data_IF_898692506424
#
_entry.id   IF_898692506424
#
_cell.length_a   1.000
_cell.length_b   1.000
_cell.length_c   1.000
_cell.angle_alpha   90.00
_cell.angle_beta   90.00
_cell.angle_gamma   90.00
#
_symmetry.space_group_name_H-M   'P 1'
#
loop_
_entity.id
_entity.type
_entity.pdbx_description
1 polymer ?
#
# COMPACT_ATOMS: atom_id res chain seq x y z
N UNK A 1 14.50 20.72 2.16
CA UNK A 1 15.52 21.06 1.30
C UNK A 1 15.98 19.83 0.03
N UNK A 2 17.18 20.07 -0.10
CA UNK A 2 16.59 19.10 -1.73
C UNK A 2 15.84 19.76 -2.71
N UNK A 3 16.54 20.84 -3.38
CA UNK A 3 15.46 21.74 -4.88
C UNK A 3 13.89 21.98 -3.70
N UNK A 4 13.25 21.16 -3.03
CA UNK A 4 11.86 21.61 -2.17
C UNK A 4 12.30 22.99 -1.40
N UNK A 5 11.22 23.66 -1.40
CA UNK A 5 11.11 24.92 -1.10
C UNK A 5 9.52 25.07 -0.07
N UNK A 6 8.71 24.60 -0.70
CA UNK A 6 7.15 24.34 0.20
C UNK A 6 7.10 23.22 -0.03
N UNK A 7 6.30 22.27 1.07
CA UNK A 7 5.93 20.52 0.70
C UNK A 7 4.45 21.02 0.81
N UNK A 8 4.53 20.55 -0.68
CA UNK A 8 3.06 20.67 -1.68
C UNK A 8 1.94 19.32 -0.65
N UNK A 9 2.67 18.56 -0.79
CA UNK A 9 1.86 17.11 -0.36
C UNK A 9 1.46 17.56 1.08
N UNK A 10 2.43 17.92 2.05
CA UNK A 10 1.91 18.37 3.45
C UNK A 10 1.22 19.36 3.59
N UNK A 11 0.82 20.25 2.69
CA UNK A 11 0.48 21.57 2.96
C UNK A 11 -0.97 20.99 2.29
N UNK A 12 -1.45 20.14 1.42
CA UNK A 12 -2.23 19.68 1.14
C UNK A 12 -3.23 18.75 2.05
N UNK A 13 -2.26 17.45 2.80
CA UNK A 13 -2.90 16.97 3.77
C UNK A 13 -3.14 17.44 4.81
N UNK A 14 -2.52 18.85 5.10
CA UNK A 14 -2.82 19.46 6.50
C UNK A 14 -4.42 20.40 6.27
N UNK A 15 -4.17 20.63 4.46
CA UNK A 15 -5.07 21.41 4.34
C UNK A 15 -6.90 20.39 4.41
N UNK A 16 -6.71 19.34 4.13
CA UNK A 16 -7.61 18.62 3.63
C UNK A 16 -8.09 17.99 5.38
N UNK A 17 -7.13 18.04 5.80
CA UNK A 17 -7.71 17.81 7.55
C UNK A 17 -8.53 19.20 8.41
N UNK A 18 -7.67 20.08 8.32
CA UNK A 18 -8.24 20.64 8.91
C UNK A 18 -8.92 21.62 8.36
N UNK A 19 -9.45 21.73 7.01
CA UNK A 19 -10.43 22.76 6.48
C UNK A 19 -11.56 21.65 5.91
N UNK A 20 -11.49 20.68 4.96
CA UNK A 20 -12.26 19.65 5.10
C UNK A 20 -12.64 18.35 5.48
N UNK A 21 -12.50 18.54 6.95
CA UNK A 21 -12.36 17.32 8.00
C UNK A 21 -12.21 16.21 7.40
N UNK A 22 -11.53 16.08 6.64
CA UNK A 22 -10.69 14.12 5.93
C UNK A 22 -10.18 13.59 7.46
N UNK A 23 -10.47 12.88 8.01
CA UNK A 23 -9.82 12.01 9.37
C UNK A 23 -9.15 11.27 9.39
N UNK A 24 -8.87 10.49 8.11
CA UNK A 24 -7.59 9.51 7.81
C UNK A 24 -6.97 9.78 6.31
N UNK A 25 -6.08 10.58 6.03
CA UNK A 25 -4.95 10.45 5.38
C UNK A 25 -3.82 9.65 5.29
N UNK A 26 -4.23 9.04 4.24
CA UNK A 26 -2.60 7.92 3.83
C UNK A 26 -1.96 9.17 2.96
N UNK A 27 -0.51 9.12 3.13
CA UNK A 27 1.05 9.62 1.94
C UNK A 27 1.86 8.22 1.67
N UNK A 28 1.90 8.13 0.66
CA UNK A 28 2.71 7.17 -0.13
C UNK A 28 3.74 7.90 -0.60
N UNK A 29 4.94 7.80 -0.50
CA UNK A 29 5.97 8.25 -0.87
C UNK A 29 6.81 7.75 -1.63
N UNK A 30 6.98 8.07 -3.15
CA UNK A 30 7.65 6.80 -3.91
C UNK A 30 8.98 7.44 -4.77
N UNK A 31 9.37 8.67 -3.93
CA UNK A 31 10.79 9.16 -4.50
C UNK A 31 11.86 8.23 -3.85
N UNK A 32 12.88 7.94 -4.16
CA UNK A 32 14.23 7.14 -4.20
C UNK A 32 14.75 7.98 -3.31
N UNK A 33 14.32 9.11 -2.71
CA UNK A 33 14.73 10.16 -1.77
C UNK A 33 13.94 10.04 -0.55
N UNK A 34 14.18 9.77 0.68
CA UNK A 34 13.19 9.69 2.24
C UNK A 34 12.69 11.24 2.10
N UNK A 35 11.62 11.57 2.20
CA UNK A 35 10.76 12.66 2.12
C UNK A 35 10.33 13.31 3.86
N UNK A 36 11.52 12.99 4.05
CA UNK A 36 12.21 14.16 5.68
C UNK A 36 11.32 15.06 6.07
N UNK A 37 10.82 15.80 5.22
CA UNK A 37 9.90 17.59 5.25
C UNK A 37 8.66 16.31 5.69
N UNK A 38 8.16 15.50 5.04
CA UNK A 38 6.56 15.19 5.15
C UNK A 38 6.75 14.29 6.32
N UNK A 39 7.49 13.50 6.55
CA UNK A 39 7.77 12.71 7.90
C UNK A 39 7.76 13.42 9.13
N UNK A 40 8.64 15.40 9.31
CA UNK A 40 8.56 15.88 10.23
C UNK A 40 6.85 16.28 10.36
N UNK A 41 6.67 16.60 9.44
CA UNK A 41 5.08 17.47 9.28
C UNK A 41 3.98 16.56 10.28
N UNK A 42 4.03 15.54 10.27
CA UNK A 42 2.90 14.15 10.53
C UNK A 42 3.39 13.51 11.67
N UNK A 43 4.73 13.36 12.19
CA UNK A 43 5.20 12.58 12.94
C UNK A 43 4.76 12.01 14.40
N UNK A 44 4.20 12.76 14.82
CA UNK A 44 3.30 12.50 16.47
C UNK A 44 2.01 13.06 15.78
N UNK A 45 1.01 12.80 14.93
CA UNK A 45 -0.24 12.29 14.10
C UNK A 45 -0.53 11.39 13.66
N UNK A 46 -1.73 10.47 14.51
CA UNK A 46 -2.11 8.90 14.19
C UNK A 46 -3.18 9.46 12.80
N UNK A 47 -3.68 11.01 12.34
CA UNK A 47 -4.92 11.26 11.25
C UNK A 47 -4.13 10.98 10.07
N UNK A 48 -2.51 10.77 10.06
CA UNK A 48 -1.94 10.56 8.91
C UNK A 48 -1.02 9.69 8.61
N UNK A 49 -1.28 8.27 7.75
CA UNK A 49 -0.15 7.73 8.00
C UNK A 49 1.05 7.65 6.47
N UNK A 50 2.09 7.97 7.05
CA UNK A 50 2.87 8.34 6.50
C UNK A 50 3.90 7.00 6.05
N UNK A 51 3.99 6.92 4.56
CA UNK A 51 5.49 5.39 4.26
C UNK A 51 6.04 5.97 3.42
N UNK A 52 7.14 5.65 3.09
CA UNK A 52 8.34 6.19 2.35
C UNK A 52 8.60 4.92 1.65
N UNK A 53 9.00 4.61 0.50
CA UNK A 53 10.26 3.78 0.14
C UNK A 53 11.39 4.82 -0.65
N UNK A 54 12.68 4.18 0.31
CA UNK A 54 13.23 5.16 -0.41
C UNK A 54 14.84 4.35 0.19
N UNK A 55 15.90 4.50 -0.83
CA UNK A 55 17.24 4.52 -0.97
C UNK A 55 17.87 4.85 0.59
N UNK A 56 17.78 3.55 1.38
CA UNK A 56 18.35 5.13 2.89
C UNK A 56 20.47 4.36 3.37
N UNK A 57 20.53 3.17 2.84
CA UNK A 57 21.87 2.60 2.80
C UNK A 57 22.65 2.75 4.10
N UNK A 58 22.03 2.65 5.09
CA UNK A 58 22.45 3.26 6.59
C UNK A 58 22.53 4.81 6.75
N UNK A 59 22.03 5.62 6.15
CA UNK A 59 21.51 6.73 6.01
C UNK A 59 23.22 7.41 5.18
N UNK A 60 23.67 6.89 4.59
CA UNK A 60 24.87 7.48 3.57
C UNK A 60 24.28 7.59 1.98
N UNK A 61 22.77 7.35 2.15
CA UNK A 61 21.82 8.45 0.82
C UNK A 61 21.36 9.57 1.09
N UNK A 62 21.35 10.59 0.40
CA UNK A 62 20.69 12.00 0.46
C UNK A 62 19.03 11.53 0.77
N UNK A 63 17.99 11.96 1.64
CA UNK A 63 19.01 13.02 2.58
C UNK A 63 19.81 12.25 4.05
N UNK A 64 19.85 11.01 4.12
CA UNK A 64 20.22 10.55 5.36
C UNK A 64 19.31 10.34 6.38
N UNK A 65 18.49 10.36 6.31
CA UNK A 65 17.12 10.47 7.07
C UNK A 65 16.13 9.06 6.70
N UNK A 66 15.30 9.07 7.77
CA UNK A 66 14.43 8.10 7.14
C UNK A 66 14.87 6.34 7.81
N UNK A 67 15.11 6.22 8.83
CA UNK A 67 15.68 4.44 9.42
C UNK A 67 14.54 3.77 9.48
N UNK A 68 14.53 2.38 9.57
CA UNK A 68 13.37 1.76 9.84
C UNK A 68 12.79 1.91 11.46
N UNK A 69 13.54 2.47 12.28
CA UNK A 69 13.40 2.45 13.38
C UNK A 69 12.40 3.63 13.91
N UNK A 70 12.49 4.62 13.17
CA UNK A 70 12.01 6.00 13.02
C UNK A 70 10.55 5.88 12.86
N UNK A 71 9.33 5.86 14.11
CA UNK A 71 7.86 5.05 13.90
C UNK A 71 7.11 6.14 14.60
N UNK A 72 7.66 7.28 14.39
CA UNK A 72 6.53 8.49 14.99
C UNK A 72 6.88 8.52 16.39
N UNK A 73 6.06 9.34 16.96
CA UNK A 73 6.03 9.98 18.19
C UNK A 73 4.52 10.23 19.46
N UNK A 74 4.56 9.90 20.60
CA UNK A 74 3.13 10.35 20.38
C UNK A 74 2.22 9.49 20.39
N UNK A 75 1.05 10.29 20.23
CA UNK A 75 -0.26 9.27 19.55
C UNK A 75 0.11 8.59 18.15
N UNK A 76 1.27 9.19 17.59
CA UNK A 76 1.14 9.38 16.28
C UNK A 76 2.33 7.73 15.98
N UNK A 77 3.03 7.25 17.01
CA UNK A 77 3.74 5.88 17.20
C UNK A 77 3.32 4.73 16.37
N UNK A 78 3.53 4.53 15.83
CA UNK A 78 2.90 3.53 14.26
C UNK A 78 2.89 4.19 12.73
N UNK A 79 2.48 5.38 12.96
CA UNK A 79 1.82 5.91 11.75
C UNK A 79 2.86 6.36 11.02
N UNK A 80 4.07 6.40 11.51
CA UNK A 80 5.05 6.70 10.47
C UNK A 80 5.78 5.10 9.79
N UNK A 81 5.99 4.84 8.36
CA UNK A 81 6.74 3.62 8.15
C UNK A 81 7.53 3.89 7.22
N UNK A 82 8.63 3.71 7.59
CA UNK A 82 9.69 3.83 6.36
C UNK A 82 10.46 2.72 5.77
N UNK A 83 10.13 2.31 4.59
CA UNK A 83 10.58 0.93 3.92
C UNK A 83 12.45 1.61 2.86
N UNK A 84 12.91 1.45 4.20
CA UNK A 84 14.64 1.83 3.93
C UNK A 84 15.16 0.96 3.54
N UNK A 85 15.39 0.94 2.03
CA UNK A 85 16.24 0.00 1.48
C UNK A 85 17.63 -0.19 1.44
N UNK A 86 18.16 -1.01 2.60
CA UNK A 86 19.58 -0.88 2.59
C UNK A 86 20.15 -1.81 2.00
N UNK A 87 21.78 -2.05 1.54
CA UNK A 87 22.49 -3.10 0.59
C UNK A 87 23.19 -2.44 -0.35
N UNK A 88 22.98 -1.13 -0.60
CA UNK A 88 23.50 -0.52 -2.03
C UNK A 88 22.84 -0.79 -3.33
N UNK A 89 23.86 -1.14 -4.60
CA UNK A 89 23.17 -0.98 -5.58
C UNK A 89 23.86 -2.87 -6.01
N UNK A 90 23.54 -3.49 -4.95
CA UNK A 90 24.55 -5.38 -5.38
C UNK A 90 23.19 -6.06 -4.98
N UNK A 91 22.71 -6.15 -5.80
CA UNK A 91 22.14 -5.58 -6.88
C UNK A 91 21.10 -4.44 -6.56
N UNK A 92 20.86 -3.29 -7.66
CA UNK A 92 19.43 -2.54 -7.70
C UNK A 92 18.44 -2.85 -7.23
N UNK A 93 18.00 -2.49 -6.15
CA UNK A 93 15.92 -2.28 -6.47
C UNK A 93 15.56 -2.57 -7.54
N UNK A 94 14.54 -3.11 -8.16
CA UNK A 94 13.82 -3.26 -8.92
C UNK A 94 12.43 -3.41 -9.06
N UNK A 95 11.39 -3.69 -9.96
CA UNK A 95 9.97 -4.10 -9.77
C UNK A 95 9.78 -4.84 -8.54
N UNK A 96 10.24 -5.97 -8.84
CA UNK A 96 9.86 -7.08 -7.76
C UNK A 96 9.72 -6.88 -6.41
N UNK A 97 10.71 -5.86 -5.78
CA UNK A 97 11.09 -5.16 -4.68
C UNK A 97 10.56 -4.80 -4.31
N UNK A 98 9.85 -3.70 -5.54
CA UNK A 98 8.55 -2.49 -5.05
C UNK A 98 7.42 -3.04 -4.68
N UNK A 99 7.16 -3.77 -5.85
CA UNK A 99 5.68 -4.88 -5.63
C UNK A 99 5.84 -5.56 -4.28
N UNK A 100 6.67 -6.25 -3.91
CA UNK A 100 6.67 -7.15 -2.83
C UNK A 100 6.89 -5.72 -1.81
N UNK A 101 7.36 -5.12 -1.58
CA UNK A 101 7.15 -3.91 -0.33
C UNK A 101 5.39 -3.38 -0.62
N UNK A 102 4.81 -3.30 -1.19
CA UNK A 102 3.69 -3.06 -1.88
C UNK A 102 2.17 -4.08 -0.97
N UNK A 103 2.99 -5.77 -1.63
CA UNK A 103 2.18 -6.73 -0.93
C UNK A 103 2.38 -6.80 0.48
N UNK A 104 3.53 -6.60 0.67
CA UNK A 104 3.84 -6.99 2.14
C UNK A 104 3.85 -6.38 3.39
N UNK A 105 4.23 -4.80 3.15
CA UNK A 105 3.46 -3.51 4.15
C UNK A 105 2.71 -2.74 3.67
N UNK A 106 2.95 -2.17 2.56
CA UNK A 106 2.40 -0.92 1.98
C UNK A 106 0.37 -1.18 2.33
N UNK A 107 -0.09 -2.09 1.32
CA UNK A 107 -1.03 -2.62 1.12
C UNK A 107 -2.03 -3.00 2.39
N UNK A 108 -1.29 -4.17 3.02
CA UNK A 108 -1.63 -4.28 4.19
C UNK A 108 -2.26 -2.85 5.44
N UNK A 109 -1.41 -2.39 5.96
CA UNK A 109 -1.14 -1.41 6.81
C UNK A 109 -2.23 -0.40 6.09
N UNK A 110 -2.27 -0.19 4.81
CA UNK A 110 -2.97 1.06 4.22
C UNK A 110 -4.64 0.59 4.26
N UNK A 111 -5.14 -0.86 4.54
CA UNK A 111 -6.37 -1.52 4.68
C UNK A 111 -6.30 -1.11 6.13
N UNK A 112 -5.71 -1.45 6.72
CA UNK A 112 -6.11 -1.80 8.08
C UNK A 112 -6.00 -0.22 8.69
N UNK A 113 -5.49 0.46 8.14
CA UNK A 113 -5.35 2.59 8.42
C UNK A 113 -7.12 2.62 7.93
N UNK A 114 -6.98 2.25 6.89
CA UNK A 114 -8.55 2.58 5.72
C UNK A 114 -8.71 3.98 5.64
N UNK A 115 -8.10 4.39 4.87
CA UNK A 115 -7.95 5.91 4.24
C UNK A 115 -9.12 6.42 3.61
N UNK A 116 -9.47 7.76 3.94
CA UNK A 116 -10.65 8.56 3.33
C UNK A 116 -10.13 9.14 2.02
N UNK A 117 -8.75 9.22 1.64
CA UNK A 117 -7.91 10.16 0.79
C UNK A 117 -6.38 9.20 0.81
N UNK A 118 -5.75 9.04 -0.68
CA UNK A 118 -4.71 8.59 -0.48
C UNK A 118 -4.04 10.23 -1.48
N UNK A 119 -2.89 10.44 -0.44
CA UNK A 119 -1.55 11.38 -1.77
C UNK A 119 -0.53 10.72 -2.02
N UNK A 120 0.07 10.82 -2.76
CA UNK A 120 1.46 10.32 -3.45
C UNK A 120 2.29 11.27 -3.80
N UNK A 121 3.48 11.17 -2.78
CA UNK A 121 4.64 11.98 -3.16
C UNK A 121 5.21 11.15 -4.76
N UNK A 122 5.40 11.65 -5.71
CA UNK A 122 5.45 10.84 -7.08
C UNK A 122 6.82 11.39 -7.65
N UNK A 123 7.90 11.11 -6.84
CA UNK A 123 9.05 10.76 -7.23
C UNK A 123 9.49 9.60 -8.40
N UNK A 124 10.33 10.27 -9.41
CA UNK A 124 9.95 8.97 -10.36
C UNK A 124 11.77 8.67 -10.77
N UNK A 125 12.75 9.10 -9.90
CA UNK A 125 14.12 9.09 -9.48
C UNK A 125 14.37 7.42 -9.50
N UNK A 126 13.64 6.98 -9.01
CA UNK A 126 14.09 4.81 -8.81
C UNK A 126 13.30 4.18 -9.88
N UNK A 127 13.47 4.88 -11.22
CA UNK A 127 13.15 4.78 -12.36
C UNK A 127 14.31 4.19 -13.24
N UNK A 128 14.72 3.28 -13.88
CA UNK A 128 15.94 3.12 -14.57
C UNK A 128 15.72 4.08 -15.71
N UNK A 129 17.32 4.40 -15.59
CA UNK A 129 18.06 5.96 -16.27
C UNK A 129 18.78 6.97 -15.50
N UNK A 130 17.99 6.63 -13.73
CA UNK A 130 18.73 7.34 -13.17
C UNK A 130 20.25 7.02 -12.64
N UNK A 131 21.42 7.76 -12.56
CA UNK A 131 22.87 7.46 -12.26
C UNK A 131 23.06 6.98 -10.55
N UNK A 132 23.84 6.31 -10.39
CA UNK A 132 23.89 5.67 -8.51
C UNK A 132 23.79 6.91 -7.77
N UNK A 133 24.52 8.59 -8.17
CA UNK A 133 24.62 9.25 -6.93
C UNK A 133 23.52 9.90 -6.90
N UNK A 134 22.24 9.48 -7.98
CA UNK A 134 20.80 10.76 -7.80
C UNK A 134 19.89 9.45 -7.11
N UNK A 135 20.45 8.18 -7.72
CA UNK A 135 19.06 7.07 -7.63
C UNK A 135 19.82 5.82 -7.77
N UNK A 136 19.82 5.47 -9.12
CA UNK A 136 20.67 4.32 -9.20
C UNK A 136 19.93 2.81 -9.18
N UNK A 137 18.49 3.07 -8.77
CA UNK A 137 17.42 1.69 -9.27
C UNK A 137 16.99 1.51 -10.96
N UNK A 138 16.36 0.69 -10.62
CA UNK A 138 15.71 0.28 -11.86
C UNK A 138 14.51 -0.42 -11.99
N UNK A 139 13.38 0.10 -11.10
CA UNK A 139 12.18 -0.02 -11.59
C UNK A 139 11.41 0.85 -12.88
N UNK A 140 10.73 -0.15 -13.00
CA UNK A 140 10.45 0.40 -14.45
C UNK A 140 9.15 0.89 -14.52
N UNK A 141 8.70 2.19 -15.40
CA UNK A 141 7.89 3.36 -15.31
C UNK A 141 6.39 2.44 -15.64
N UNK A 142 6.33 1.29 -15.81
CA UNK A 142 4.87 0.25 -15.92
C UNK A 142 4.91 -0.22 -14.68
N UNK A 143 5.65 -0.36 -14.02
CA UNK A 143 5.88 -0.85 -12.43
C UNK A 143 5.09 0.06 -11.99
N UNK A 144 5.77 1.65 -12.13
CA UNK A 144 4.59 2.79 -11.17
C UNK A 144 3.34 2.99 -11.47
N UNK A 145 3.18 2.11 -12.57
CA UNK A 145 1.06 2.20 -13.19
C UNK A 145 0.62 0.81 -12.25
N UNK A 146 1.54 -0.02 -12.15
CA UNK A 146 0.91 -0.95 -11.49
C UNK A 146 0.89 -0.64 -9.61
N UNK A 147 1.80 0.40 -9.49
CA UNK A 147 1.82 0.22 -8.21
C UNK A 147 0.81 1.57 -7.90
N UNK A 148 0.12 2.20 -8.88
CA UNK A 148 -1.08 3.14 -8.91
C UNK A 148 -1.87 2.72 -8.61
N UNK A 149 -2.06 1.61 -9.53
CA UNK A 149 -3.20 1.09 -9.61
C UNK A 149 -3.43 0.04 -8.59
N UNK A 150 -2.72 -0.11 -7.73
CA UNK A 150 -3.00 -0.76 -6.36
C UNK A 150 -3.48 0.20 -5.28
N UNK A 151 -2.82 1.52 -4.94
CA UNK A 151 -3.38 2.49 -4.42
C UNK A 151 -5.28 2.84 -4.88
N UNK A 152 -5.41 3.05 -5.86
CA UNK A 152 -6.92 3.32 -6.56
C UNK A 152 -7.73 1.91 -5.85
N UNK A 153 -7.10 0.52 -5.25
CA UNK A 153 -8.06 -0.16 -4.88
C UNK A 153 -8.33 0.76 -3.28
N UNK A 154 -7.54 2.03 -2.75
CA UNK A 154 -8.11 2.06 -1.42
C UNK A 154 -8.85 3.23 -1.73
N UNK A 155 -9.61 3.83 -0.29
CA UNK A 155 -10.10 5.16 -0.26
C UNK A 155 -11.26 5.50 -1.43
N UNK A 156 -11.82 4.39 -1.72
CA UNK A 156 -12.64 4.58 -3.49
C UNK A 156 -12.42 5.00 -4.25
N UNK A 157 -10.67 4.86 -4.53
CA UNK A 157 -10.53 5.61 -6.39
C UNK A 157 -9.91 7.16 -5.62
N UNK A 158 -9.94 7.50 -4.44
CA UNK A 158 -9.80 9.03 -3.89
C UNK A 158 -8.28 9.01 -4.09
N UNK A 159 -7.49 9.07 -4.89
CA UNK A 159 -5.94 8.69 -5.24
C UNK A 159 -5.40 10.40 -5.64
N UNK A 160 -4.50 11.06 -5.28
CA UNK A 160 -3.59 12.35 -5.87
C UNK A 160 -2.34 11.79 -6.06
N UNK A 161 -1.64 12.07 -7.82
CA UNK A 161 -0.11 12.27 -7.41
C UNK A 161 0.31 13.32 -7.61
N UNK A 162 1.26 13.65 -7.01
CA UNK A 162 1.84 15.48 -7.40
C UNK A 162 3.62 14.76 -7.38
N UNK A 163 4.21 15.33 -8.31
CA UNK A 163 5.21 14.92 -9.31
C UNK A 163 6.26 15.16 -8.11
N UNK A 164 7.53 15.21 -7.60
CA UNK A 164 8.36 15.30 -6.54
C UNK A 164 9.76 15.39 -7.43
N UNK A 165 10.47 14.31 -6.96
CA UNK A 165 11.63 13.88 -7.87
C UNK A 165 11.80 13.34 -9.56
N UNK A 166 12.48 12.89 -9.89
CA UNK A 166 13.20 12.52 -11.30
C UNK A 166 13.45 13.00 -12.35
N UNK A 167 14.63 12.61 -12.74
CA UNK A 167 15.83 13.66 -13.72
C UNK A 167 15.75 13.04 -15.38
N UNK A 168 16.02 11.73 -15.26
CA UNK A 168 16.10 11.12 -16.98
C UNK A 168 14.52 11.47 -17.44
N UNK A 169 14.11 12.55 -18.40
CA UNK A 169 12.93 12.93 -18.94
C UNK A 169 12.26 11.89 -19.53
N UNK A 170 12.98 10.84 -20.15
CA UNK A 170 12.66 9.54 -21.23
C UNK A 170 11.78 9.16 -19.71
N UNK A 171 11.99 8.86 -18.36
CA UNK A 171 11.85 7.63 -17.35
C UNK A 171 10.57 8.75 -16.32
N UNK A 172 11.04 10.40 -16.42
CA UNK A 172 9.53 11.11 -16.00
C UNK A 172 8.63 10.66 -17.15
N UNK A 173 8.46 10.85 -18.29
CA UNK A 173 7.60 11.00 -18.99
C UNK A 173 6.57 9.49 -18.99
N UNK A 174 7.69 8.42 -19.34
CA UNK A 174 7.08 7.07 -19.26
C UNK A 174 6.50 6.68 -18.17
N UNK A 175 7.04 7.30 -17.00
CA UNK A 175 6.42 6.82 -15.54
C UNK A 175 4.83 7.41 -15.15
N UNK A 176 5.10 8.81 -15.74
CA UNK A 176 4.04 9.57 -15.64
C UNK A 176 2.62 9.47 -16.39
N UNK A 177 3.25 9.10 -17.94
CA UNK A 177 2.32 7.93 -18.60
C UNK A 177 1.66 7.02 -18.28
N UNK A 178 2.33 6.33 -17.92
CA UNK A 178 1.96 4.84 -17.17
C UNK A 178 0.94 4.81 -15.65
N UNK A 179 1.12 5.99 -14.79
CA UNK A 179 0.46 6.59 -13.41
C UNK A 179 -0.67 7.31 -14.05
N UNK A 180 -1.10 7.79 -15.58
CA UNK A 180 -2.08 8.83 -15.74
C UNK A 180 -2.70 7.70 -16.04
N UNK A 181 -2.56 6.71 -17.02
CA UNK A 181 -2.98 5.68 -17.46
C UNK A 181 -3.97 4.60 -16.86
N UNK A 182 -3.21 4.63 -15.58
CA UNK A 182 -3.97 3.55 -14.20
C UNK A 182 -5.21 4.72 -13.52
N UNK A 183 -4.59 5.66 -13.18
CA UNK A 183 -5.64 6.83 -13.13
C UNK A 183 -6.98 7.10 -14.15
N UNK A 184 -7.08 6.56 -14.98
CA UNK A 184 -7.70 6.63 -15.98
C UNK A 184 -9.24 5.39 -16.49
N UNK A 185 -8.23 5.04 -15.51
CA UNK A 185 -8.82 3.12 -15.43
C UNK A 185 -8.29 2.55 -16.99
N UNK A 186 -7.38 2.62 -17.49
CA UNK A 186 -7.00 2.18 -18.88
C UNK A 186 -6.67 0.80 -18.39
N UNK A 187 -6.79 -0.47 -19.01
CA UNK A 187 -5.72 -1.55 -19.05
C UNK A 187 -4.14 -1.05 -19.30
N UNK A 188 -3.70 -1.48 -18.27
CA UNK A 188 -2.01 -1.48 -18.20
C UNK A 188 -1.70 -2.54 -19.00
N UNK A 189 -0.64 -2.41 -19.60
CA UNK A 189 0.48 -3.43 -19.84
C UNK A 189 0.63 -4.57 -18.97
N UNK A 190 0.41 -5.94 -19.07
CA UNK A 190 1.06 -6.82 -18.19
C UNK A 190 2.46 -6.63 -17.89
N UNK A 191 2.74 -6.91 -16.38
CA UNK A 191 4.34 -6.89 -16.15
C UNK A 191 4.70 -7.96 -16.90
N UNK A 192 5.97 -7.88 -17.26
CA UNK A 192 7.29 -9.03 -17.92
C UNK A 192 7.03 -10.71 -16.82
N UNK A 193 6.76 -11.49 -17.52
CA UNK A 193 7.09 -13.25 -17.21
C UNK A 193 7.75 -13.21 -16.04
N UNK A 194 9.01 -12.87 -16.63
CA UNK A 194 10.71 -12.83 -15.56
C UNK A 194 10.26 -12.08 -14.32
N UNK A 195 9.80 -10.79 -14.09
CA UNK A 195 9.41 -10.01 -13.05
C UNK A 195 8.05 -10.88 -11.87
N UNK A 196 7.20 -11.39 -12.97
CA UNK A 196 6.63 -12.10 -12.21
C UNK A 196 6.87 -13.21 -11.08
N UNK A 197 7.81 -13.68 -11.84
CA UNK A 197 8.45 -15.25 -11.23
C UNK A 197 9.94 -14.82 -10.26
N UNK A 198 10.37 -13.50 -10.46
CA UNK A 198 11.48 -13.55 -10.04
C UNK A 198 11.04 -13.34 -8.42
N UNK A 199 12.11 -13.73 -7.47
CA UNK A 199 12.11 -13.23 -5.81
C UNK A 199 12.51 -12.38 -5.84
N UNK A 200 12.38 -11.11 -4.49
CA UNK A 200 13.46 -10.26 -4.30
C UNK A 200 14.65 -10.58 -4.14
N UNK A 201 15.35 -9.55 -4.80
CA UNK A 201 16.83 -9.92 -3.97
C UNK A 201 17.39 -9.92 -2.67
N UNK A 202 18.44 -10.36 -1.99
CA UNK A 202 18.91 -10.56 -0.34
C UNK A 202 18.75 -8.94 0.01
N UNK A 203 18.74 -8.26 0.00
CA UNK A 203 19.02 -6.87 0.07
C UNK A 203 17.62 -6.23 0.44
N UNK A 204 16.55 -7.18 -0.09
CA UNK A 204 15.21 -6.05 -0.15
C UNK A 204 14.41 -7.43 0.83
N UNK A 205 14.52 -8.41 0.80
CA UNK A 205 14.28 -9.01 1.41
C UNK A 205 14.48 -8.67 3.20
N UNK A 206 15.81 -8.41 3.53
CA UNK A 206 16.54 -7.74 4.74
C UNK A 206 15.90 -6.78 5.17
N UNK A 207 15.65 -5.71 4.39
CA UNK A 207 15.07 -4.30 4.67
C UNK A 207 13.56 -5.15 4.74
N UNK A 208 12.86 -5.32 4.38
CA UNK A 208 11.43 -5.95 4.37
C UNK A 208 10.91 -6.44 5.52
N UNK A 209 11.84 -7.95 6.12
CA UNK A 209 11.96 -8.14 7.16
C UNK A 209 12.27 -7.39 8.37
N UNK A 210 13.01 -6.51 8.20
CA UNK A 210 13.00 -5.38 9.22
C UNK A 210 12.00 -4.87 9.35
N UNK A 211 11.70 -3.83 8.29
CA UNK A 211 10.37 -3.30 8.38
C UNK A 211 9.27 -4.08 9.04
N UNK A 212 8.88 -5.34 8.42
CA UNK A 212 7.47 -5.91 9.37
C UNK A 212 7.79 -6.30 10.78
N UNK A 213 9.52 -6.80 11.03
CA UNK A 213 9.51 -7.02 12.52
C UNK A 213 8.69 -5.62 13.59
N UNK A 214 9.63 -4.42 12.97
CA UNK A 214 9.02 -3.68 13.60
C UNK A 214 7.86 -2.71 13.95
N UNK A 215 7.25 -2.89 12.28
CA UNK A 215 5.05 -2.68 12.30
C UNK A 215 4.49 -3.68 13.03
N UNK A 216 5.29 -4.79 12.97
CA UNK A 216 4.05 -6.08 13.65
C UNK A 216 3.98 -5.74 14.98
N UNK A 217 4.71 -4.59 15.26
CA UNK A 217 3.81 -3.99 17.13
C UNK A 217 2.64 -2.99 16.97
N UNK A 218 2.71 -2.19 15.34
CA UNK A 218 1.73 -1.73 15.58
C UNK A 218 0.25 -2.15 14.74
N UNK A 219 0.45 -2.66 13.70
CA UNK A 219 0.02 -3.55 12.56
C UNK A 219 -0.38 -4.50 12.84
N UNK A 220 -1.47 -5.31 13.00
CA UNK A 220 -1.54 -6.86 12.90
C UNK A 220 -1.47 -6.80 11.50
N UNK A 221 -2.22 -6.27 10.46
CA UNK A 221 -2.41 -6.56 8.65
C UNK A 221 -0.51 -7.28 8.64
N UNK A 222 0.50 -6.26 9.66
CA UNK A 222 1.70 -6.29 8.93
C UNK A 222 2.59 -7.17 10.22
N UNK A 223 2.26 -8.69 9.44
CA UNK A 223 2.91 -9.80 10.27
C UNK A 223 3.98 -10.68 9.43
N UNK A 224 5.35 -10.79 9.96
CA UNK A 224 6.25 -11.20 9.13
C UNK A 224 5.98 -12.33 8.54
N UNK A 225 4.92 -13.34 9.10
CA UNK A 225 4.65 -14.77 8.63
C UNK A 225 3.58 -14.94 8.33
N UNK A 226 2.70 -13.74 7.50
CA UNK A 226 1.41 -13.90 6.76
C UNK A 226 1.61 -13.63 5.61
N UNK A 227 2.36 -13.32 5.05
CA UNK A 227 2.52 -12.68 3.70
C UNK A 227 4.06 -13.16 3.23
N UNK A 228 4.51 -14.45 2.52
CA UNK A 228 5.86 -14.64 2.12
C UNK A 228 6.87 -13.28 1.84
N UNK A 229 7.77 -12.48 2.58
CA UNK A 229 8.72 -11.70 1.67
C UNK A 229 9.58 -12.29 0.28
N UNK A 230 9.95 -13.26 0.77
CA UNK A 230 10.63 -14.40 0.23
C UNK A 230 10.59 -15.24 -1.48
N UNK A 231 9.07 -14.99 -1.77
CA UNK A 231 8.22 -15.50 -2.51
C UNK A 231 8.09 -14.55 -3.78
N UNK A 232 7.79 -15.19 -5.03
CA UNK A 232 7.30 -14.41 -6.16
C UNK A 232 6.12 -14.01 -6.06
N UNK A 233 5.78 -13.03 -7.56
CA UNK A 233 4.32 -12.87 -7.16
C UNK A 233 3.42 -13.63 -7.89
N UNK A 234 3.66 -14.46 -8.73
CA UNK A 234 2.66 -15.49 -9.19
C UNK A 234 2.62 -16.36 -7.83
N UNK A 235 3.65 -17.20 -7.31
CA UNK A 235 3.37 -18.08 -6.01
C UNK A 235 2.72 -17.22 -4.86
N UNK A 236 2.38 -16.00 -4.82
CA UNK A 236 1.44 -15.08 -3.85
C UNK A 236 0.46 -15.35 -4.35
N UNK A 237 0.15 -14.86 -5.58
CA UNK A 237 -1.29 -14.56 -6.08
C UNK A 237 -1.90 -15.87 -6.61
N UNK A 238 -1.41 -17.02 -6.40
CA UNK A 238 -1.83 -18.13 -5.84
C UNK A 238 -2.43 -19.08 -5.12
N UNK A 239 -1.37 -18.24 -4.09
CA UNK A 239 -1.83 -18.74 -2.65
C UNK A 239 -3.18 -17.83 -2.07
N UNK A 240 -2.84 -16.70 -2.57
CA UNK A 240 -4.19 -15.69 -2.44
C UNK A 240 -5.65 -16.54 -2.94
N UNK A 241 -5.14 -17.12 -4.22
CA UNK A 241 -6.70 -17.46 -4.87
C UNK A 241 -6.94 -18.79 -4.02
N UNK A 242 -5.80 -19.60 -3.39
CA UNK A 242 -6.45 -20.88 -2.90
C UNK A 242 -7.05 -21.31 -1.73
N UNK A 243 -6.44 -20.04 -1.09
CA UNK A 243 -7.41 -19.33 0.18
C UNK A 243 -8.00 -18.50 0.79
N UNK A 244 -8.95 -17.96 -0.53
CA UNK A 244 -10.04 -16.94 -1.26
C UNK A 244 -10.83 -18.62 -1.55
N UNK A 245 -10.38 -19.38 -2.28
CA UNK A 245 -11.58 -20.16 -2.55
C UNK A 245 -11.60 -21.73 -1.30
N UNK A 246 -10.75 -21.96 -0.66
CA UNK A 246 -10.95 -22.44 0.33
C UNK A 246 -11.89 -21.87 1.57
N UNK A 247 -11.83 -20.51 1.66
CA UNK A 247 -12.53 -19.18 2.97
C UNK A 247 -14.11 -19.86 1.85
N UNK A 248 -14.12 -19.47 1.04
CA UNK A 248 -15.55 -19.71 -0.07
C UNK A 248 -15.88 -20.76 -0.03
N UNK A 249 -15.36 -21.90 0.19
CA UNK A 249 -15.85 -23.37 0.17
C UNK A 249 -16.63 -23.56 1.77
N UNK A 250 -15.92 -23.45 2.46
CA UNK A 250 -16.32 -23.03 4.18
C UNK A 250 -17.33 -22.45 4.29
N UNK A 251 -17.25 -20.98 3.79
CA UNK A 251 -18.89 -20.29 4.11
C UNK A 251 -19.56 -21.36 3.39
N UNK A 252 -19.69 -21.51 2.37
CA UNK A 252 -21.04 -22.83 1.54
C UNK A 252 -21.00 -23.54 2.40
N UNK A 253 -20.24 -24.59 2.89
CA UNK A 253 -20.94 -25.66 4.41
C UNK A 253 -21.09 -25.09 5.16
N UNK A 254 -20.98 -24.10 6.00
CA UNK A 254 -21.67 -23.60 7.33
C UNK A 254 -23.24 -23.19 6.86
N UNK A 255 -23.27 -22.21 5.81
CA UNK A 255 -24.67 -22.35 5.12
C UNK A 255 -25.67 -23.93 5.18
N UNK A 256 -25.02 -24.80 4.54
CA UNK A 256 -25.72 -25.86 4.40
C UNK A 256 -26.11 -26.62 6.19
N UNK A 257 -25.24 -26.31 6.99
CA UNK A 257 -25.22 -26.90 8.16
C UNK A 257 -26.85 -26.31 8.79
N UNK A 258 -26.86 -24.57 8.60
CA UNK A 258 -28.19 -24.11 8.94
C UNK A 258 -29.39 -24.58 8.55
N UNK A 259 -29.68 -25.21 7.43
CA UNK A 259 -30.70 -25.43 6.64
C UNK A 259 -31.45 -26.86 7.17
N UNK A 260 -30.73 -27.44 8.21
CA UNK A 260 -30.56 -29.36 8.57
C UNK A 260 -31.18 -29.26 9.98
N UNK A 261 -31.65 -28.17 10.43
CA UNK A 261 -32.53 -27.81 12.05
C UNK A 261 -33.85 -28.20 11.47
N UNK A 262 -34.39 -29.39 11.80
CA UNK A 262 -36.05 -30.02 11.02
C UNK A 262 -36.48 -28.96 12.51
N UNK A 263 -37.62 -28.07 12.45
CA UNK A 263 -38.81 -27.76 13.37
C UNK A 263 -39.77 -28.44 13.06
N UNK A 264 -39.87 -28.87 14.62
CA UNK A 264 -40.89 -30.16 14.89
C UNK A 264 -42.17 -28.69 14.78
N UNK A 265 -43.04 -29.69 14.26
CA UNK A 265 -44.26 -28.76 13.87
C UNK A 265 -45.05 -28.59 14.97
N UNK A 266 -45.88 -27.76 15.47
CA UNK A 266 -46.98 -27.09 16.13
C UNK A 266 -48.37 -27.10 15.41
N UNK A 267 -49.25 -28.00 15.36
CA UNK A 267 -50.61 -28.18 14.61
C UNK A 267 -51.65 -27.41 15.16
N UNK A 268 -52.02 -25.95 14.51
CA UNK A 268 -53.24 -25.82 15.15
C UNK A 268 -54.38 -26.35 14.23
N UNK A 269 -55.77 -26.59 14.56
CA UNK A 269 -56.91 -27.04 13.95
C UNK A 269 -58.42 -25.75 14.29
N UNK A 270 -58.80 -25.65 13.13
CA UNK A 270 -60.00 -25.04 13.59
C UNK A 270 -60.33 -23.30 13.30
N UNK A 271 -60.67 -23.16 11.85
CA UNK A 271 -61.95 -22.31 11.28
C UNK A 271 -63.34 -23.67 11.35
N UNK A 272 -64.60 -22.99 11.34
CA UNK A 272 -64.59 -21.80 10.89
C UNK A 272 -66.00 -21.18 11.43
N UNK A 273 -66.70 -19.75 11.19
CA UNK A 273 -67.90 -19.17 10.70
C UNK A 273 -68.35 -17.73 11.16
N UNK A 274 -68.80 -17.30 9.92
CA UNK A 274 -69.51 -15.84 9.71
C UNK A 274 -70.56 -15.70 11.03
N UNK A 275 -70.94 -14.36 11.41
CA UNK A 275 -72.16 -13.62 11.45
C UNK A 275 -72.39 -12.11 11.48
N UNK A 276 -73.03 -11.44 10.60
CA UNK A 276 -73.10 -10.11 10.73
C UNK A 276 -72.93 -8.90 11.32
N UNK A 277 -72.72 -7.65 10.63
CA UNK A 277 -72.72 -6.38 11.39
C UNK A 277 -74.30 -5.76 12.67
N UNK A 278 -73.61 -4.76 13.04
CA UNK A 278 -74.72 -3.83 13.21
C UNK A 278 -74.01 -2.99 14.26
N UNK A 279 -74.33 -1.18 13.47
CA UNK A 279 -74.36 -0.17 14.14
C UNK A 279 -72.20 0.76 13.73
#
# INVERSE_FOLDING_TARGET
MGFCFFNSIAITAKYLRDKLNIGKILIVDLDVHHGNGTQQAFYADPSILYVSLHRYDEGNFFPGSGAPNEVGSGPGEGYNINIAWTGGLDPPMGDVEYLTAFRTVIMPAANEFDPEIVLVSAGFDAVEGHDPPLGGYKVTAKCFGHLTKQLLKLADGRVVLALEGGHDLTAICDASEACINALLGNELEPLPEDIVHQIPNMNAIASLKKTTEIQSKYWKSVEPYSVPVDCALAESQKQEREETETVSAMASLSVDVEQCIPQEGSRAAGEPMEEEPAL
#
